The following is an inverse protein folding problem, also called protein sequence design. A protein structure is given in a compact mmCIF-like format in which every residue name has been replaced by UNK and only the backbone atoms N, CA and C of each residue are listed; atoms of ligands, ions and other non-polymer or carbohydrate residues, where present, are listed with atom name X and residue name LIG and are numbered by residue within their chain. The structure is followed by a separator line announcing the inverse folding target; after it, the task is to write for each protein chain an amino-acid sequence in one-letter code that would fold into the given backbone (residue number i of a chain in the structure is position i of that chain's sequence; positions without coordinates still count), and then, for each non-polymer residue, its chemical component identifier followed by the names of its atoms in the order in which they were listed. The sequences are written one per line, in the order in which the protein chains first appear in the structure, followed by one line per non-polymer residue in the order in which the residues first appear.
data_IF_436679694441
#
_entry.id   IF_436679694441
#
_cell.length_a   1.000
_cell.length_b   1.000
_cell.length_c   1.000
_cell.angle_alpha   90.00
_cell.angle_beta   90.00
_cell.angle_gamma   90.00
#
_symmetry.space_group_name_H-M   'P 1'
#
loop_
_entity.id
_entity.type
_entity.pdbx_description
1 polymer ?
#
# COMPACT_ATOMS: atom_id res chain seq x y z
N UNK A 1 -52.38 7.07 -14.01
CA UNK A 1 -53.03 6.70 -15.34
C UNK A 1 -52.22 7.04 -16.31
N UNK A 2 -51.50 5.37 -16.78
CA UNK A 2 -50.67 4.99 -17.66
C UNK A 2 -49.91 6.30 -18.71
N UNK A 3 -49.18 5.89 -18.86
CA UNK A 3 -47.70 4.72 -19.54
C UNK A 3 -46.53 4.68 -19.05
N UNK A 4 -46.07 3.19 -18.59
CA UNK A 4 -45.28 2.26 -18.83
C UNK A 4 -43.90 2.59 -20.23
N UNK A 5 -42.82 2.84 -20.19
CA UNK A 5 -41.84 2.68 -20.91
C UNK A 5 -40.71 1.89 -20.11
N UNK A 6 -40.91 0.43 -20.30
CA UNK A 6 -39.28 -0.55 -19.53
C UNK A 6 -38.22 -0.30 -20.60
N UNK A 7 -37.01 0.08 -19.82
CA UNK A 7 -35.65 -0.22 -20.12
C UNK A 7 -34.99 -0.53 -19.18
N UNK A 8 -34.91 -1.79 -18.70
CA UNK A 8 -33.82 -1.95 -18.19
C UNK A 8 -32.93 -2.77 -19.32
N UNK A 9 -31.49 -3.30 -18.90
CA UNK A 9 -30.56 -3.82 -19.23
C UNK A 9 -28.97 -2.77 -19.25
N UNK A 10 -28.06 -3.21 -18.20
CA UNK A 10 -26.55 -2.47 -17.72
C UNK A 10 -25.84 -2.83 -19.44
N UNK A 11 -24.85 -2.19 -19.52
CA UNK A 11 -23.50 -2.77 -19.81
C UNK A 11 -22.27 -2.53 -18.79
N UNK A 12 -21.63 -3.55 -18.89
CA UNK A 12 -20.48 -3.50 -18.00
C UNK A 12 -19.88 -3.58 -19.52
N UNK A 13 -18.31 -3.55 -18.78
CA UNK A 13 -17.08 -3.65 -19.61
C UNK A 13 -16.50 -2.59 -20.57
N UNK A 14 -15.57 -1.58 -19.51
CA UNK A 14 -14.11 -1.06 -20.68
C UNK A 14 -13.08 -2.06 -20.04
N UNK A 15 -13.18 -2.97 -20.43
CA UNK A 15 -11.96 -3.87 -21.31
C UNK A 15 -11.56 -4.39 -21.80
N UNK A 16 -11.61 -3.23 -22.82
CA UNK A 16 -11.68 -3.26 -24.13
C UNK A 16 -10.42 -3.04 -25.15
N UNK A 17 -9.07 -2.65 -24.39
CA UNK A 17 -8.00 -2.26 -25.45
C UNK A 17 -7.69 -3.69 -26.46
N UNK A 18 -7.56 -4.95 -25.52
CA UNK A 18 -7.19 -5.95 -26.05
C UNK A 18 -8.50 -6.78 -26.87
N UNK A 19 -10.02 -6.38 -26.36
CA UNK A 19 -10.68 -6.72 -27.40
C UNK A 19 -11.67 -6.65 -28.06
N UNK A 20 -10.86 -5.09 -28.46
CA UNK A 20 -11.64 -4.36 -29.13
C UNK A 20 -11.04 -4.93 -30.71
N UNK A 21 -10.09 -5.09 -30.90
CA UNK A 21 -9.53 -5.56 -32.09
C UNK A 21 -9.94 -6.86 -32.62
N UNK A 22 -10.33 -7.93 -31.70
CA UNK A 22 -11.17 -9.17 -31.98
C UNK A 22 -12.28 -8.56 -32.29
N UNK A 23 -12.93 -7.70 -31.85
CA UNK A 23 -15.06 -7.08 -32.01
C UNK A 23 -14.78 -6.26 -33.33
N UNK A 24 -13.60 -5.79 -33.54
CA UNK A 24 -14.12 -4.86 -34.97
C UNK A 24 -12.92 -5.66 -35.85
N UNK A 25 -12.74 -6.78 -35.78
CA UNK A 25 -12.55 -8.61 -37.08
C UNK A 25 -13.50 -8.62 -37.44
N UNK A 26 -14.44 -8.77 -38.41
CA UNK A 26 -15.25 -9.70 -38.89
C UNK A 26 -14.80 -10.90 -38.56
N UNK A 27 -15.54 -11.88 -38.13
CA UNK A 27 -15.22 -13.40 -38.40
C UNK A 27 -14.57 -13.69 -39.81
N UNK A 28 -13.47 -14.61 -39.34
CA UNK A 28 -12.88 -15.02 -41.04
C UNK A 28 -14.40 -15.51 -41.75
N UNK A 29 -14.41 -15.13 -42.91
CA UNK A 29 -15.06 -15.63 -44.16
C UNK A 29 -16.75 -14.86 -44.00
N UNK A 30 -16.89 -13.74 -42.82
CA UNK A 30 -17.86 -12.75 -43.21
C UNK A 30 -17.64 -11.43 -43.74
N UNK A 31 -16.03 -11.44 -43.77
CA UNK A 31 -15.65 -9.31 -44.48
C UNK A 31 -16.27 -8.99 -45.68
N UNK A 32 -17.72 -9.75 -46.26
CA UNK A 32 -18.20 -9.20 -47.23
C UNK A 32 -19.44 -8.92 -47.04
N UNK A 33 -19.97 -8.76 -45.62
CA UNK A 33 -21.24 -8.43 -45.31
C UNK A 33 -21.77 -6.75 -45.11
N UNK A 34 -20.24 -5.90 -45.07
CA UNK A 34 -20.37 -4.64 -44.95
C UNK A 34 -20.25 -4.06 -46.11
N UNK A 35 -19.71 -5.22 -47.72
CA UNK A 35 -19.65 -4.65 -49.04
C UNK A 35 -20.35 -3.85 -50.00
N UNK A 36 -20.92 -3.06 -50.28
CA UNK A 36 -22.16 -3.08 -51.24
C UNK A 36 -21.49 -3.30 -52.47
N UNK A 37 -22.64 -3.67 -53.67
CA UNK A 37 -22.06 -4.17 -54.75
C UNK A 37 -21.71 -3.80 -55.57
N UNK A 38 -21.57 -1.81 -55.21
CA UNK A 38 -20.42 -0.79 -55.84
C UNK A 38 -19.18 -0.81 -56.35
N UNK A 39 -18.66 -2.35 -54.99
CA UNK A 39 -17.15 -1.98 -54.78
C UNK A 39 -16.39 -0.60 -54.72
N UNK A 40 -15.28 -0.49 -53.80
CA UNK A 40 -14.50 0.27 -53.88
C UNK A 40 -14.62 0.62 -51.69
N UNK A 41 -15.10 -0.07 -51.30
CA UNK A 41 -15.12 0.30 -49.54
C UNK A 41 -14.35 -0.45 -48.88
N UNK A 42 -13.59 -1.39 -49.70
CA UNK A 42 -12.19 -1.69 -48.73
C UNK A 42 -11.24 -1.47 -48.75
N UNK A 43 -11.41 -0.86 -50.22
CA UNK A 43 -9.86 0.52 -50.61
C UNK A 43 -9.84 1.51 -49.23
N UNK A 44 -10.85 2.28 -49.09
CA UNK A 44 -11.52 2.99 -48.41
C UNK A 44 -11.20 2.78 -46.74
N UNK A 45 -11.69 1.96 -46.40
CA UNK A 45 -11.42 1.41 -45.11
C UNK A 45 -9.87 1.37 -44.77
N UNK A 46 -9.27 0.74 -45.54
CA UNK A 46 -7.69 0.71 -45.51
C UNK A 46 -7.22 1.57 -45.71
N UNK A 47 -7.33 2.49 -46.42
CA UNK A 47 -6.78 4.32 -46.13
C UNK A 47 -7.69 4.82 -45.55
N UNK A 48 -8.34 4.96 -44.60
CA UNK A 48 -8.69 5.34 -43.52
C UNK A 48 -8.17 4.62 -42.24
N UNK A 49 -7.63 3.82 -41.93
CA UNK A 49 -7.10 2.97 -41.24
C UNK A 49 -5.22 2.76 -41.29
N UNK A 50 -4.83 3.02 -42.37
CA UNK A 50 -3.57 3.94 -42.69
C UNK A 50 -3.21 5.24 -42.40
N UNK A 51 -3.97 6.18 -42.46
CA UNK A 51 -4.61 7.80 -42.31
C UNK A 51 -4.32 7.65 -40.50
N UNK A 52 -5.07 7.08 -40.27
CA UNK A 52 -5.57 7.06 -38.38
C UNK A 52 -4.77 6.42 -37.66
N UNK A 53 -3.59 5.64 -37.89
CA UNK A 53 -2.69 4.74 -37.36
C UNK A 53 -1.49 4.96 -38.01
N UNK A 54 -0.85 6.07 -37.82
CA UNK A 54 0.39 5.99 -36.94
C UNK A 54 0.25 5.28 -35.40
N UNK A 55 0.25 4.50 -35.22
CA UNK A 55 -0.08 4.01 -33.58
C UNK A 55 1.89 3.90 -33.38
N UNK A 56 2.19 5.02 -32.56
CA UNK A 56 3.32 4.90 -31.87
C UNK A 56 3.36 3.50 -31.10
N UNK A 57 4.29 2.45 -31.73
CA UNK A 57 4.81 1.36 -30.93
C UNK A 57 5.53 1.58 -29.90
N UNK A 58 4.82 2.21 -28.56
CA UNK A 58 5.95 2.13 -27.15
C UNK A 58 5.92 0.43 -26.82
N UNK A 59 7.53 0.15 -27.67
CA UNK A 59 8.44 -0.70 -27.03
C UNK A 59 8.22 -1.17 -25.78
N UNK A 60 8.11 -0.06 -24.46
CA UNK A 60 8.47 -0.60 -23.38
C UNK A 60 7.46 -1.01 -22.67
N UNK A 61 7.99 -1.98 -21.86
CA UNK A 61 7.21 -2.42 -20.84
C UNK A 61 6.38 -2.03 -20.08
N UNK A 62 5.09 -2.41 -19.28
CA UNK A 62 4.32 -1.97 -18.45
C UNK A 62 5.54 -1.35 -17.21
N UNK A 63 6.65 -2.76 -16.82
CA UNK A 63 7.48 -2.83 -15.69
C UNK A 63 8.57 -1.37 -16.14
N UNK A 64 9.18 -1.27 -17.63
CA UNK A 64 10.11 -0.28 -17.51
C UNK A 64 9.58 1.20 -17.52
N UNK A 65 7.67 1.11 -18.07
CA UNK A 65 7.75 2.70 -17.53
C UNK A 65 7.63 2.92 -16.11
N UNK A 66 7.03 2.57 -15.39
CA UNK A 66 7.20 2.28 -13.78
C UNK A 66 8.58 2.50 -13.07
N UNK A 67 9.74 1.17 -13.60
CA UNK A 67 10.40 1.53 -12.60
C UNK A 67 11.61 2.90 -13.03
N UNK A 68 11.15 3.73 -14.66
CA UNK A 68 11.81 4.93 -15.35
C UNK A 68 10.72 5.75 -14.11
N UNK A 69 9.68 6.20 -14.14
CA UNK A 69 9.10 6.63 -12.95
C UNK A 69 9.69 7.16 -11.63
N UNK A 70 9.52 5.58 -11.20
CA UNK A 70 10.38 5.64 -9.80
C UNK A 70 11.81 6.32 -9.75
N UNK A 71 12.23 5.78 -10.73
CA UNK A 71 14.07 6.58 -10.58
C UNK A 71 14.03 7.91 -10.79
N UNK A 72 12.67 8.23 -11.22
CA UNK A 72 13.20 9.30 -12.09
C UNK A 72 12.67 10.53 -10.44
N UNK A 73 11.48 10.53 -9.88
CA UNK A 73 10.93 10.95 -8.53
C UNK A 73 12.56 10.10 -7.60
N UNK A 74 13.15 9.45 -7.29
CA UNK A 74 14.07 9.05 -6.46
C UNK A 74 15.22 10.34 -6.86
N UNK A 75 15.81 10.50 -7.88
CA UNK A 75 16.49 11.79 -8.43
C UNK A 75 16.24 13.55 -7.69
N UNK A 76 14.90 13.65 -7.47
CA UNK A 76 14.59 14.96 -7.30
C UNK A 76 13.62 14.72 -5.86
N UNK A 77 13.63 14.25 -5.39
CA UNK A 77 13.08 13.82 -3.71
C UNK A 77 14.33 14.70 -3.11
N UNK A 78 15.50 14.47 -3.13
CA UNK A 78 16.04 15.78 -2.33
C UNK A 78 15.99 16.88 -2.47
N UNK A 79 15.78 17.46 -3.54
CA UNK A 79 15.59 19.04 -4.01
C UNK A 79 14.09 19.16 -3.71
N UNK A 80 12.85 18.78 -4.57
CA UNK A 80 12.20 18.97 -3.71
C UNK A 80 11.44 18.82 -2.07
N UNK A 81 12.14 18.36 -1.49
CA UNK A 81 12.52 18.43 -0.09
C UNK A 81 12.69 19.52 0.55
N UNK A 82 13.72 20.24 0.00
CA UNK A 82 14.46 21.60 -0.20
C UNK A 82 13.19 22.79 -0.06
N UNK A 83 13.10 23.15 -1.77
CA UNK A 83 11.83 23.31 -1.99
C UNK A 83 10.65 23.55 -1.26
N UNK A 84 10.15 22.60 -0.51
CA UNK A 84 9.50 22.53 0.19
C UNK A 84 9.10 22.73 1.51
N UNK A 85 10.17 22.82 1.99
CA UNK A 85 10.98 23.40 3.50
C UNK A 85 10.94 24.61 2.77
N UNK A 86 11.66 25.66 2.24
CA UNK A 86 11.64 26.65 1.84
C UNK A 86 10.19 27.11 1.17
N UNK A 87 9.46 26.96 0.93
CA UNK A 87 7.57 27.24 0.64
C UNK A 87 7.10 26.86 2.16
N UNK A 88 7.08 26.22 2.78
CA UNK A 88 6.65 26.30 4.16
C UNK A 88 6.98 27.06 5.43
N UNK A 89 8.28 27.61 4.86
CA UNK A 89 9.35 29.02 5.64
C UNK A 89 8.20 30.21 5.43
N UNK A 90 8.65 30.62 3.78
CA UNK A 90 8.60 31.70 3.45
C UNK A 90 7.50 31.52 2.42
N UNK A 91 6.62 30.57 2.40
CA UNK A 91 5.16 31.14 1.05
C UNK A 91 5.76 30.50 -0.22
N UNK A 92 5.02 30.82 -1.10
CA UNK A 92 5.09 31.03 -2.20
C UNK A 92 5.65 32.36 -2.65
N UNK A 93 6.38 32.06 -3.56
CA UNK A 93 6.99 33.51 -4.40
C UNK A 93 6.22 34.88 -4.65
N UNK A 94 6.00 35.62 -4.60
CA UNK A 94 5.35 37.06 -4.58
C UNK A 94 6.06 36.89 -6.12
N UNK A 95 4.81 36.58 -7.57
CA UNK A 95 5.51 37.56 -8.58
C UNK A 95 5.45 39.26 -8.50
N UNK A 96 6.94 39.41 -8.67
CA UNK A 96 7.47 40.64 -8.67
C UNK A 96 6.93 40.78 -10.11
N UNK A 97 6.79 42.34 -10.36
CA UNK A 97 6.96 43.25 -11.60
C UNK A 97 8.54 43.62 -12.12
N UNK A 98 9.19 42.63 -11.78
CA UNK A 98 10.64 43.26 -11.89
C UNK A 98 10.92 43.07 -13.40
N UNK A 99 10.96 43.92 -14.45
CA UNK A 99 11.67 44.15 -15.77
C UNK A 99 12.77 43.12 -15.98
N UNK A 100 13.26 42.17 -15.87
CA UNK A 100 14.71 41.76 -15.74
C UNK A 100 14.19 40.68 -16.91
N UNK A 101 14.96 40.43 -18.16
CA UNK A 101 14.83 40.38 -18.95
C UNK A 101 14.84 38.44 -19.22
N UNK A 102 13.97 37.82 -20.08
CA UNK A 102 14.27 36.06 -20.23
C UNK A 102 13.45 35.58 -19.21
N UNK A 103 12.83 35.82 -18.59
CA UNK A 103 11.78 34.75 -17.53
C UNK A 103 10.95 33.69 -18.60
N UNK A 104 11.85 32.60 -18.63
CA UNK A 104 10.89 31.95 -19.45
C UNK A 104 9.70 31.20 -17.76
N UNK A 105 8.62 31.82 -19.16
CA UNK A 105 7.62 31.58 -17.94
C UNK A 105 6.34 30.34 -19.01
N UNK A 106 5.70 29.89 -18.22
CA UNK A 106 4.95 28.24 -18.55
C UNK A 106 3.46 28.52 -17.82
N UNK A 107 2.47 27.84 -18.56
CA UNK A 107 1.64 27.76 -17.69
C UNK A 107 0.96 26.10 -17.71
N UNK A 108 0.58 25.75 -16.65
CA UNK A 108 0.04 24.41 -16.33
C UNK A 108 -1.36 24.51 -15.43
N UNK A 109 -1.92 23.63 -15.77
CA UNK A 109 -3.05 23.55 -15.09
C UNK A 109 -3.29 22.94 -13.28
N UNK A 110 -3.93 23.26 -12.80
CA UNK A 110 -3.42 22.81 -11.20
C UNK A 110 -5.08 22.71 -10.79
N UNK A 111 -4.72 21.57 -10.01
CA UNK A 111 -5.93 21.48 -8.72
C UNK A 111 -5.80 21.97 -7.39
N UNK A 112 -6.84 22.22 -6.96
CA UNK A 112 -6.45 23.33 -5.38
C UNK A 112 -7.96 22.30 -4.59
N UNK A 113 -8.22 22.64 -3.47
CA UNK A 113 -9.32 22.27 -2.88
C UNK A 113 -10.50 22.97 -2.98
N UNK A 114 -10.31 24.66 -3.87
CA UNK A 114 -10.98 25.82 -4.68
C UNK A 114 -11.17 26.03 -5.57
N UNK A 115 -9.98 25.68 -6.63
CA UNK A 115 -10.15 25.62 -7.77
C UNK A 115 -9.64 24.63 -8.83
N UNK A 116 -9.93 24.40 -9.76
CA UNK A 116 -9.11 23.87 -11.04
C UNK A 116 -9.23 24.69 -11.88
N UNK A 117 -7.10 25.30 -12.66
CA UNK A 117 -7.33 26.13 -13.21
C UNK A 117 -6.25 26.24 -13.63
N UNK A 118 -6.30 26.86 -15.00
CA UNK A 118 -4.42 26.84 -15.81
C UNK A 118 -3.71 28.04 -14.79
N UNK A 119 -2.87 28.04 -14.12
CA UNK A 119 -1.86 29.11 -13.71
C UNK A 119 -0.54 29.00 -14.39
N UNK A 120 0.20 30.30 -14.41
CA UNK A 120 1.27 30.71 -14.69
C UNK A 120 2.12 30.34 -14.06
N UNK A 121 3.75 30.21 -14.25
CA UNK A 121 4.76 29.82 -13.51
C UNK A 121 6.14 30.67 -14.05
N UNK A 122 7.12 31.04 -13.11
CA UNK A 122 8.35 31.56 -13.78
C UNK A 122 9.41 30.47 -13.46
N UNK A 123 10.06 30.34 -14.54
CA UNK A 123 11.37 29.03 -13.95
C UNK A 123 12.41 30.03 -13.46
N UNK A 124 12.66 29.19 -12.21
CA UNK A 124 13.91 29.58 -11.08
C UNK A 124 14.84 29.38 -11.68
N UNK A 125 15.99 30.22 -12.35
CA UNK A 125 17.01 29.94 -12.96
C UNK A 125 18.07 28.90 -12.17
N UNK A 126 17.94 28.36 -10.67
CA UNK A 126 19.04 27.72 -10.21
C UNK A 126 18.28 26.19 -9.77
N UNK A 127 17.41 26.27 -10.82
CA UNK A 127 16.56 24.98 -10.36
C UNK A 127 16.74 24.43 -11.59
N UNK A 128 16.65 22.78 -11.51
CA UNK A 128 16.73 21.74 -12.47
C UNK A 128 15.77 20.97 -13.28
N UNK A 129 15.12 21.03 -11.83
CA UNK A 129 13.53 20.57 -12.35
C UNK A 129 12.46 21.30 -12.13
N UNK A 130 11.41 21.11 -13.38
CA UNK A 130 9.83 21.68 -13.17
C UNK A 130 9.08 21.27 -11.81
N UNK A 131 9.29 20.03 -11.45
CA UNK A 131 8.66 19.95 -10.08
C UNK A 131 8.91 20.23 -8.89
N UNK A 132 10.54 21.16 -8.89
CA UNK A 132 10.93 21.96 -7.89
C UNK A 132 10.12 23.41 -8.08
N UNK A 133 10.18 23.80 -9.29
CA UNK A 133 9.47 25.28 -9.39
C UNK A 133 7.84 24.78 -8.80
N UNK A 134 6.83 24.08 -8.96
CA UNK A 134 5.90 23.81 -9.10
C UNK A 134 5.99 23.53 -6.80
N UNK A 135 6.92 22.91 -6.75
CA UNK A 135 6.89 22.87 -5.23
C UNK A 135 6.82 24.04 -4.48
N UNK A 136 8.09 24.66 -4.91
CA UNK A 136 8.55 26.26 -4.12
C UNK A 136 7.34 27.20 -4.56
N UNK A 137 5.75 26.99 -5.42
CA UNK A 137 5.14 27.80 -5.52
C UNK A 137 3.71 27.38 -4.68
N UNK A 138 3.89 25.70 -4.06
CA UNK A 138 3.04 25.09 -3.45
C UNK A 138 2.16 24.04 -4.06
N UNK A 139 2.60 23.76 -5.34
CA UNK A 139 2.38 22.23 -6.01
C UNK A 139 3.18 21.59 -6.30
N UNK A 140 2.82 20.58 -6.47
CA UNK A 140 3.58 19.31 -7.17
C UNK A 140 2.76 18.89 -8.36
N UNK A 141 3.32 18.36 -9.09
CA UNK A 141 3.04 17.34 -10.38
C UNK A 141 3.16 16.54 -10.39
N UNK A 142 1.75 15.72 -11.02
CA UNK A 142 1.48 14.61 -10.89
C UNK A 142 2.34 13.27 -11.72
N UNK A 143 3.56 13.80 -12.66
CA UNK A 143 4.43 13.28 -12.95
C UNK A 143 5.81 13.86 -13.17
N UNK A 144 7.28 12.88 -12.94
CA UNK A 144 8.34 13.81 -12.44
C UNK A 144 9.40 14.65 -13.57
N UNK A 145 8.63 13.70 -14.90
CA UNK A 145 9.56 14.84 -15.48
C UNK A 145 8.65 15.82 -16.41
N UNK A 146 7.54 15.35 -17.30
CA UNK A 146 6.69 16.25 -18.03
C UNK A 146 5.32 16.22 -17.17
N UNK A 147 4.63 17.25 -16.34
CA UNK A 147 3.68 16.80 -15.57
C UNK A 147 2.61 17.67 -16.47
N UNK A 148 1.62 16.99 -16.83
CA UNK A 148 0.27 17.93 -17.36
C UNK A 148 -0.53 18.77 -16.90
N UNK A 149 -0.16 18.16 -15.27
CA UNK A 149 -1.67 18.46 -14.19
C UNK A 149 -0.69 18.79 -12.95
N UNK A 150 -0.67 19.25 -12.18
CA UNK A 150 -0.11 19.38 -10.71
C UNK A 150 -1.42 19.70 -9.90
N UNK A 151 -0.95 19.66 -8.41
CA UNK A 151 -1.92 19.28 -7.21
C UNK A 151 -1.19 20.43 -6.12
N UNK A 152 -2.19 20.93 -5.69
CA UNK A 152 -1.71 21.81 -4.39
C UNK A 152 -1.22 20.63 -3.25
N UNK A 153 -0.19 21.33 -2.87
CA UNK A 153 0.50 20.69 -1.46
C UNK A 153 -0.20 20.95 0.02
N UNK A 154 -0.88 21.40 -0.40
CA UNK A 154 -2.32 21.77 0.71
C UNK A 154 -3.39 20.92 0.75
N UNK A 155 -3.43 20.64 -0.22
CA UNK A 155 -4.62 19.25 -0.77
C UNK A 155 -3.93 18.05 -0.37
N UNK A 156 -2.89 17.74 -1.07
CA UNK A 156 -2.31 16.46 -0.20
C UNK A 156 -1.73 16.48 1.32
N UNK A 157 -1.69 17.43 2.07
CA UNK A 157 -1.79 17.52 3.32
C UNK A 157 -2.98 17.56 3.71
N UNK A 158 -4.13 17.92 3.29
CA UNK A 158 -5.77 17.68 3.75
C UNK A 158 -6.12 16.06 3.68
N UNK A 159 -5.10 15.76 2.61
CA UNK A 159 -5.87 14.25 2.05
C UNK A 159 -5.32 13.37 3.31
N UNK A 160 -3.56 13.53 3.35
CA UNK A 160 -3.21 12.68 4.52
C UNK A 160 -3.86 12.83 5.89
N UNK A 161 -4.27 13.60 6.50
CA UNK A 161 -5.42 14.04 7.86
C UNK A 161 -6.35 13.46 7.65
N UNK A 162 -6.97 13.40 6.45
CA UNK A 162 -8.00 12.45 6.37
C UNK A 162 -8.12 11.59 6.01
N UNK A 163 -6.64 10.77 5.74
CA UNK A 163 -6.89 9.42 5.58
C UNK A 163 -6.53 8.16 7.03
N UNK A 164 -5.92 9.63 7.92
CA UNK A 164 -5.62 9.33 9.18
C UNK A 164 -6.81 8.83 10.38
N UNK A 165 -7.51 9.82 9.97
CA UNK A 165 -9.28 9.75 10.90
C UNK A 165 -10.27 8.48 10.36
N UNK A 166 -9.84 8.39 8.79
CA UNK A 166 -11.22 7.48 7.78
C UNK A 166 -10.32 7.33 6.90
N UNK A 167 -9.63 5.92 7.31
CA UNK A 167 -8.32 5.29 6.30
C UNK A 167 -9.31 4.61 5.17
N UNK A 168 -10.57 4.74 5.28
CA UNK A 168 -11.73 4.15 4.13
C UNK A 168 -11.85 5.36 2.65
N UNK A 169 -11.58 6.13 3.15
CA UNK A 169 -11.39 7.69 2.09
C UNK A 169 -10.22 7.20 1.10
N UNK A 170 -10.82 6.94 -0.03
CA UNK A 170 -10.03 6.33 -1.36
C UNK A 170 -9.53 7.79 -2.23
N UNK A 171 -8.52 7.74 -3.11
CA UNK A 171 -7.85 8.70 -3.91
C UNK A 171 -8.85 8.87 -5.15
N UNK A 172 -9.62 7.69 -5.74
CA UNK A 172 -11.17 7.79 -6.00
C UNK A 172 -11.96 8.74 -5.39
N UNK A 173 -12.10 8.33 -4.11
CA UNK A 173 -13.41 9.20 -3.62
C UNK A 173 -13.21 10.76 -3.45
N UNK A 174 -11.42 10.81 -3.42
CA UNK A 174 -11.34 12.50 -3.54
C UNK A 174 -11.34 12.87 -4.58
N UNK A 175 -10.52 11.89 -5.77
CA UNK A 175 -11.00 12.55 -7.37
C UNK A 175 -12.17 13.15 -7.99
N UNK A 176 -13.75 11.80 -7.44
CA UNK A 176 -14.43 12.11 -7.34
C UNK A 176 -15.13 13.35 -6.65
N UNK A 177 -14.94 13.81 -5.21
CA UNK A 177 -15.47 14.67 -4.33
C UNK A 177 -14.76 16.45 -5.12
N UNK A 178 -13.43 16.23 -5.75
CA UNK A 178 -13.01 17.35 -6.05
C UNK A 178 -13.77 17.55 -7.41
N UNK A 179 -14.15 16.47 -8.35
CA UNK A 179 -14.78 16.79 -9.49
C UNK A 179 -16.17 17.43 -9.33
N UNK A 180 -16.98 16.88 -8.49
CA UNK A 180 -18.27 17.30 -8.12
C UNK A 180 -18.05 19.17 -7.31
N UNK A 181 -16.51 19.04 -6.62
CA UNK A 181 -16.87 20.70 -5.75
C UNK A 181 -16.35 21.80 -6.95
N UNK A 182 -15.55 21.10 -8.41
CA UNK A 182 -15.36 22.21 -9.28
C UNK A 182 -16.51 22.06 -10.10
N UNK A 183 -17.69 21.63 -10.46
CA UNK A 183 -19.00 21.49 -10.95
C UNK A 183 -18.45 20.85 -12.51
N UNK A 184 -17.36 19.51 -12.08
CA UNK A 184 -16.99 18.97 -13.44
C UNK A 184 -17.25 17.61 -13.64
N UNK A 185 -17.71 17.13 -15.09
CA UNK A 185 -18.00 15.60 -15.18
C UNK A 185 -16.89 14.51 -14.48
N UNK A 186 -17.13 13.50 -14.16
CA UNK A 186 -15.51 12.81 -13.35
C UNK A 186 -14.67 12.36 -14.43
N UNK A 187 -14.01 13.00 -13.92
CA UNK A 187 -12.26 12.39 -14.96
C UNK A 187 -11.70 11.45 -14.49
N UNK A 188 -11.38 10.29 -15.53
CA UNK A 188 -11.13 8.65 -15.34
C UNK A 188 -9.79 8.83 -14.93
N UNK A 189 -9.16 9.56 -15.08
CA UNK A 189 -7.59 9.36 -14.76
C UNK A 189 -6.88 10.13 -13.64
N UNK A 190 -7.76 11.08 -13.03
CA UNK A 190 -7.76 12.12 -11.94
C UNK A 190 -7.20 11.62 -10.75
N UNK A 191 -7.75 9.94 -10.57
CA UNK A 191 -7.48 9.09 -8.81
C UNK A 191 -5.81 8.77 -9.35
N UNK A 192 -5.18 8.59 -10.48
CA UNK A 192 -3.98 7.97 -10.59
C UNK A 192 -3.12 8.97 -11.05
N UNK A 193 -3.24 10.20 -10.97
CA UNK A 193 -2.44 11.84 -10.95
C UNK A 193 -2.24 11.78 -9.88
N UNK A 194 -3.23 11.92 -8.93
CA UNK A 194 -3.26 11.70 -7.45
C UNK A 194 -2.67 11.54 -6.69
N UNK A 195 -2.73 10.15 -6.91
CA UNK A 195 -1.83 9.05 -6.60
C UNK A 195 -0.55 9.21 -6.48
N UNK A 196 -0.09 9.59 -8.12
CA UNK A 196 1.40 9.83 -8.46
C UNK A 196 1.95 10.81 -7.19
N UNK A 197 1.01 12.01 -7.93
CA UNK A 197 1.61 12.92 -7.09
C UNK A 197 1.35 12.76 -5.00
N UNK A 198 0.90 11.93 -4.58
CA UNK A 198 0.72 11.37 -3.23
C UNK A 198 1.86 10.91 -2.93
N UNK A 199 2.01 10.22 -3.65
CA UNK A 199 3.44 8.85 -3.24
C UNK A 199 4.31 9.96 -3.62
N UNK A 200 4.97 10.81 -4.33
CA UNK A 200 5.74 11.66 -4.37
C UNK A 200 5.72 12.39 -2.74
N UNK A 201 4.89 13.62 -2.36
CA UNK A 201 4.81 14.30 -1.64
C UNK A 201 5.06 13.44 -0.25
N UNK A 202 4.40 12.01 -0.23
CA UNK A 202 4.93 11.28 1.07
C UNK A 202 5.95 10.34 0.98
N UNK A 203 7.09 10.60 -0.15
CA UNK A 203 8.22 10.60 0.05
C UNK A 203 8.95 11.59 0.27
N UNK A 204 8.48 12.80 -0.08
CA UNK A 204 9.41 14.23 0.69
C UNK A 204 8.92 13.96 2.20
N UNK A 205 8.08 13.98 2.65
CA UNK A 205 7.77 13.75 4.03
C UNK A 205 8.67 12.99 4.52
N UNK A 206 9.01 11.33 4.20
CA UNK A 206 10.14 10.84 4.62
C UNK A 206 11.32 11.19 4.62
N UNK A 207 11.47 12.05 3.26
CA UNK A 207 13.15 12.52 3.45
C UNK A 207 13.21 13.56 4.66
N UNK A 208 12.37 14.45 4.92
CA UNK A 208 11.84 15.64 5.41
C UNK A 208 12.08 15.12 7.18
N UNK A 209 11.63 13.63 6.91
CA UNK A 209 11.21 13.01 8.91
C UNK A 209 13.01 12.84 8.85
N UNK A 210 13.40 12.39 7.87
CA UNK A 210 15.21 11.76 8.16
C UNK A 210 15.86 12.34 8.55
N UNK A 211 15.71 13.90 7.72
CA UNK A 211 16.55 15.06 8.07
C UNK A 211 16.39 15.46 9.82
N UNK A 212 15.02 16.21 9.80
CA UNK A 212 14.33 15.87 11.26
C UNK A 212 15.66 14.70 12.57
N UNK A 213 15.60 13.50 11.98
CA UNK A 213 16.53 12.50 12.79
C UNK A 213 17.58 12.73 13.26
N UNK A 214 18.27 13.01 12.04
CA UNK A 214 19.79 13.35 11.95
C UNK A 214 19.93 14.56 12.77
N UNK A 215 19.16 15.45 12.73
CA UNK A 215 19.19 17.00 13.25
C UNK A 215 19.02 17.29 14.51
N UNK A 216 18.30 15.96 15.07
CA UNK A 216 17.57 15.76 16.80
C UNK A 216 18.80 14.41 17.27
N UNK A 217 19.87 14.28 16.26
CA UNK A 217 21.01 13.34 16.89
C UNK A 217 20.27 11.89 17.07
N UNK A 218 19.06 11.41 16.95
CA UNK A 218 18.57 9.88 17.22
C UNK A 218 19.40 9.11 16.55
N UNK A 219 19.55 7.81 17.05
CA UNK A 219 20.12 6.91 16.59
C UNK A 219 18.85 6.16 15.96
N UNK A 220 19.78 5.22 14.97
CA UNK A 220 18.77 4.00 14.23
C UNK A 220 18.09 3.08 15.35
N UNK A 221 18.11 3.05 16.42
CA UNK A 221 16.78 1.84 17.18
C UNK A 221 16.40 3.17 17.72
N UNK A 222 16.42 4.67 18.20
CA UNK A 222 15.69 6.14 18.74
C UNK A 222 14.46 5.49 18.68
N UNK A 223 13.29 5.33 17.41
CA UNK A 223 12.18 4.94 17.27
C UNK A 223 11.78 3.92 18.36
N UNK A 224 12.33 2.97 18.34
CA UNK A 224 11.99 1.37 19.25
C UNK A 224 12.01 1.35 20.52
N UNK A 225 13.30 2.09 21.15
CA UNK A 225 13.17 2.56 22.33
C UNK A 225 12.61 3.89 22.84
N UNK A 226 11.68 4.54 21.92
CA UNK A 226 11.52 6.05 22.45
C UNK A 226 9.43 5.82 21.74
N UNK A 227 9.33 4.42 21.17
CA UNK A 227 7.66 4.46 20.58
C UNK A 227 6.62 4.87 21.50
N UNK A 228 6.90 4.72 22.97
CA UNK A 228 6.02 4.90 23.79
C UNK A 228 6.41 5.25 25.23
N UNK A 229 6.11 6.84 25.36
CA UNK A 229 7.45 7.27 25.98
C UNK A 229 6.69 6.55 27.47
N UNK A 230 5.37 6.37 28.10
CA UNK A 230 4.74 6.21 29.35
C UNK A 230 5.24 4.41 29.46
N UNK A 231 5.31 3.53 28.24
CA UNK A 231 6.07 2.10 28.59
C UNK A 231 7.24 2.03 28.52
N UNK A 232 8.09 2.95 28.04
CA UNK A 232 9.80 2.60 27.94
C UNK A 232 10.32 3.69 28.40
N UNK A 233 10.15 4.70 29.03
CA UNK A 233 10.61 5.86 29.54
C UNK A 233 10.52 5.70 31.34
N UNK A 234 11.67 4.64 31.71
CA UNK A 234 11.74 4.89 33.30
C UNK A 234 12.35 6.14 34.18
N UNK A 235 11.53 6.16 34.95
CA UNK A 235 12.23 7.72 35.74
C UNK A 235 12.91 6.69 37.09
N UNK A 236 13.54 7.36 37.72
CA UNK A 236 14.80 7.45 38.94
C UNK A 236 14.05 6.32 40.12
N UNK A 237 12.65 7.32 40.03
CA UNK A 237 11.93 7.04 41.39
C UNK A 237 11.16 5.86 41.14
N UNK A 238 11.22 5.31 40.16
CA UNK A 238 10.56 4.20 39.59
C UNK A 238 10.29 2.99 39.99
N UNK A 239 9.38 2.30 41.07
CA UNK A 239 9.50 0.87 42.09
C UNK A 239 9.79 0.18 40.80
N UNK A 240 10.32 -1.06 40.89
CA UNK A 240 10.49 -2.16 39.83
C UNK A 240 9.17 -2.65 39.81
N UNK A 241 8.40 -2.87 38.10
CA UNK A 241 6.98 -3.64 38.36
C UNK A 241 7.68 -4.99 38.13
N UNK A 242 7.16 -6.61 38.55
CA UNK A 242 7.00 -7.07 38.14
C UNK A 242 7.29 -7.44 36.60
N UNK A 243 5.68 -7.07 35.91
CA UNK A 243 5.75 -6.80 34.50
C UNK A 243 5.86 -5.17 34.30
N UNK A 244 7.04 -5.27 33.60
CA UNK A 244 7.77 -3.50 32.69
C UNK A 244 6.57 -3.21 31.82
N UNK A 245 6.08 -3.98 30.88
CA UNK A 245 5.52 -3.91 29.61
C UNK A 245 4.27 -4.85 29.88
N UNK A 246 3.20 -3.80 28.66
CA UNK A 246 1.95 -4.89 28.86
C UNK A 246 1.62 -4.40 27.00
N UNK A 247 1.59 -5.52 26.38
CA UNK A 247 1.68 -5.63 24.89
C UNK A 247 0.04 -6.69 24.49
N UNK A 248 -0.60 -5.97 23.39
CA UNK A 248 -1.37 -6.88 22.47
C UNK A 248 -1.40 -7.70 21.44
N UNK A 249 -1.16 -8.23 20.82
CA UNK A 249 -0.66 -8.41 19.11
C UNK A 249 -2.30 -9.18 18.96
N UNK A 250 -2.17 -9.08 17.65
CA UNK A 250 -3.55 -9.41 16.71
C UNK A 250 -2.82 -9.69 15.22
N UNK A 251 -3.65 -10.54 14.45
CA UNK A 251 -3.61 -11.04 13.16
C UNK A 251 -4.99 -10.55 12.61
N UNK A 252 -4.37 -9.76 11.02
CA UNK A 252 -5.25 -9.42 10.00
C UNK A 252 -5.04 -10.10 9.42
N UNK A 253 -5.77 -11.27 8.87
CA UNK A 253 -5.48 -12.20 7.73
C UNK A 253 -6.67 -11.41 6.44
N UNK A 254 -7.35 -10.43 6.09
CA UNK A 254 -7.61 -9.66 4.85
C UNK A 254 -6.48 -8.78 3.92
N UNK A 255 -5.19 -9.13 4.59
CA UNK A 255 -4.35 -8.33 3.44
C UNK A 255 -3.86 -9.72 2.52
N UNK A 256 -4.19 -9.87 1.39
CA UNK A 256 -3.40 -11.39 1.16
C UNK A 256 -2.63 -10.91 0.19
N UNK A 257 -1.61 -11.66 -0.35
CA UNK A 257 -0.63 -11.14 -1.54
C UNK A 257 -0.62 -12.77 -1.99
N UNK A 258 -1.12 -13.01 -3.40
CA UNK A 258 -0.99 -13.56 -4.27
C UNK A 258 0.49 -14.75 -4.61
N UNK A 259 0.91 -15.29 -4.26
CA UNK A 259 1.91 -15.50 -4.90
C UNK A 259 2.23 -15.90 -6.22
N UNK A 260 3.42 -15.34 -7.08
CA UNK A 260 3.99 -15.29 -8.11
C UNK A 260 3.99 -16.31 -8.75
N UNK A 261 3.86 -17.76 -8.39
CA UNK A 261 3.95 -18.89 -9.15
C UNK A 261 2.25 -19.69 -9.66
N UNK A 262 1.48 -18.86 -8.90
CA UNK A 262 -0.24 -19.02 -9.79
C UNK A 262 -0.37 -17.53 -10.24
N UNK A 263 0.39 -16.41 -10.99
CA UNK A 263 0.26 -15.45 -11.56
C UNK A 263 0.60 -15.74 -12.94
N UNK A 264 0.02 -15.36 -14.13
CA UNK A 264 -0.03 -15.17 -15.45
C UNK A 264 0.66 -14.20 -15.71
N UNK A 265 2.32 -13.97 -16.29
CA UNK A 265 2.86 -13.20 -17.10
C UNK A 265 4.65 -13.00 -16.45
N UNK A 266 5.57 -11.85 -16.29
CA UNK A 266 6.33 -12.13 -15.31
C UNK A 266 6.25 -11.01 -14.53
N UNK A 267 7.05 -11.63 -13.27
CA UNK A 267 6.87 -11.26 -12.11
C UNK A 267 7.47 -9.89 -11.83
N UNK A 268 6.98 -9.20 -11.41
CA UNK A 268 7.99 -7.73 -11.39
C UNK A 268 8.50 -7.34 -9.81
N UNK A 269 9.41 -7.87 -9.49
CA UNK A 269 10.26 -7.80 -7.96
C UNK A 269 9.75 -5.80 -7.79
N UNK A 270 9.48 -6.18 -6.35
CA UNK A 270 9.50 -5.22 -5.89
C UNK A 270 10.37 -4.74 -5.01
N UNK A 271 11.39 -3.92 -5.23
CA UNK A 271 12.37 -3.76 -4.44
C UNK A 271 11.86 -2.42 -3.55
N UNK A 272 10.68 -2.04 -3.11
CA UNK A 272 10.38 -1.14 -2.45
C UNK A 272 11.29 -1.86 -0.71
N UNK A 273 11.83 -1.15 -0.20
CA UNK A 273 12.20 -1.18 1.29
C UNK A 273 11.44 -0.28 2.16
N UNK A 274 11.08 -0.48 3.69
CA UNK A 274 10.63 -0.08 4.36
C UNK A 274 11.90 0.73 5.16
N UNK A 275 12.25 1.59 5.52
CA UNK A 275 13.06 2.29 6.33
C UNK A 275 12.58 1.79 7.97
N UNK A 276 11.71 1.69 8.32
CA UNK A 276 10.89 1.60 9.87
C UNK A 276 11.17 0.23 10.10
N UNK A 277 12.09 0.48 11.71
CA UNK A 277 12.69 -1.00 11.90
C UNK A 277 11.06 -1.85 12.91
N UNK A 278 10.49 -1.13 12.28
CA UNK A 278 8.91 -1.66 13.25
C UNK A 278 8.23 -3.12 12.22
N UNK A 279 9.00 -3.07 11.05
CA UNK A 279 8.75 -3.86 10.27
C UNK A 279 9.79 -5.00 10.91
N UNK A 280 9.78 -6.28 10.77
CA UNK A 280 10.24 -7.60 11.30
C UNK A 280 10.22 -8.37 9.88
N UNK A 281 11.96 -7.91 9.39
CA UNK A 281 12.13 -9.03 7.95
C UNK A 281 11.42 -10.34 7.42
N UNK A 282 11.21 -11.19 6.69
CA UNK A 282 10.96 -12.26 6.45
C UNK A 282 12.43 -13.41 6.54
N UNK A 283 13.52 -12.55 6.92
CA UNK A 283 14.57 -13.40 7.36
C UNK A 283 14.94 -13.23 8.61
N UNK A 284 14.66 -12.43 9.66
CA UNK A 284 14.58 -12.38 11.32
C UNK A 284 12.79 -13.48 11.49
N UNK A 285 12.55 -13.84 10.97
CA UNK A 285 11.13 -14.27 11.21
C UNK A 285 11.34 -15.90 11.14
N UNK A 286 12.19 -16.39 9.93
CA UNK A 286 12.58 -17.66 9.89
C UNK A 286 13.32 -18.06 10.16
N UNK A 287 13.82 -17.88 11.31
CA UNK A 287 14.69 -18.05 12.02
C UNK A 287 13.51 -19.26 12.91
N UNK A 288 12.74 -19.14 13.08
CA UNK A 288 11.65 -19.61 13.83
C UNK A 288 10.89 -20.69 13.18
N UNK A 289 11.15 -21.08 11.94
CA UNK A 289 10.26 -21.94 11.21
C UNK A 289 9.72 -23.13 11.68
N UNK A 290 11.28 -23.38 12.30
CA UNK A 290 10.46 -25.10 12.45
C UNK A 290 10.93 -25.34 14.45
N UNK A 291 10.66 -23.90 14.59
CA UNK A 291 10.14 -23.37 16.52
C UNK A 291 9.12 -24.54 16.79
N UNK A 292 8.10 -25.22 16.59
CA UNK A 292 6.56 -25.59 16.83
C UNK A 292 7.04 -27.11 16.71
N UNK A 293 7.91 -27.26 15.37
CA UNK A 293 7.64 -28.79 14.94
C UNK A 293 8.68 -29.35 15.98
N UNK A 294 9.51 -28.61 16.33
CA UNK A 294 11.10 -29.24 17.48
C UNK A 294 10.29 -29.29 19.30
N UNK A 295 9.06 -28.56 19.25
CA UNK A 295 8.71 -28.80 20.77
C UNK A 295 7.73 -29.95 20.46
N UNK A 296 6.72 -30.18 19.24
CA UNK A 296 6.32 -31.17 19.19
C UNK A 296 6.90 -32.50 19.41
N UNK A 297 7.88 -32.87 18.47
CA UNK A 297 9.06 -33.50 18.67
C UNK A 297 9.43 -34.21 19.98
N UNK A 298 10.40 -33.29 20.67
CA UNK A 298 10.36 -33.47 22.18
C UNK A 298 9.26 -33.60 23.20
N UNK A 299 8.01 -33.03 22.97
CA UNK A 299 6.76 -33.88 23.59
C UNK A 299 6.67 -35.40 23.22
N UNK A 300 6.57 -35.77 21.70
CA UNK A 300 6.12 -36.96 21.67
C UNK A 300 7.67 -37.70 22.31
N UNK A 301 9.15 -37.86 22.11
CA UNK A 301 9.64 -38.35 22.46
C UNK A 301 9.61 -38.40 24.26
N UNK A 302 9.52 -37.80 25.10
CA UNK A 302 8.55 -37.75 26.35
C UNK A 302 7.61 -38.23 26.87
N UNK A 303 6.81 -38.41 25.71
CA UNK A 303 5.49 -39.30 25.84
C UNK A 303 5.91 -40.85 25.44
N UNK A 304 6.86 -40.98 24.33
CA UNK A 304 7.32 -42.62 23.98
C UNK A 304 8.34 -43.24 24.84
N UNK A 305 9.10 -42.41 26.01
CA UNK A 305 9.55 -42.93 27.02
C UNK A 305 8.91 -43.28 28.35
N UNK A 306 7.54 -42.77 28.01
CA UNK A 306 6.58 -43.05 29.79
C UNK A 306 5.71 -44.36 29.22
N UNK A 307 6.28 -45.31 28.23
CA UNK A 307 5.83 -46.23 27.93
C UNK A 307 6.23 -47.60 28.52
N UNK A 308 7.38 -47.19 28.71
CA UNK A 308 8.34 -48.47 29.19
C UNK A 308 8.87 -48.31 30.87
N UNK A 309 8.32 -48.35 32.16
CA UNK A 309 8.61 -48.69 33.37
C UNK A 309 7.27 -48.91 34.49
N UNK A 310 6.99 -50.37 34.27
CA UNK A 310 6.14 -50.80 35.52
C UNK A 310 6.93 -51.90 36.30
N UNK A 311 7.20 -50.92 37.08
CA UNK A 311 7.42 -51.04 38.55
C UNK A 311 7.76 -50.30 39.78
N UNK A 312 7.40 -50.19 40.89
CA UNK A 312 7.42 -49.16 42.05
C UNK A 312 7.70 -47.68 42.42
N UNK A 313 7.49 -47.38 43.45
CA UNK A 313 6.06 -46.91 44.55
C UNK A 313 5.97 -45.61 44.13
N UNK A 314 4.71 -45.08 44.75
CA UNK A 314 4.34 -43.64 44.96
C UNK A 314 5.51 -43.16 46.13
N UNK A 315 5.93 -41.85 45.65
CA UNK A 315 6.68 -41.05 45.92
C UNK A 315 6.77 -40.13 45.43
N UNK A 316 6.24 -38.79 45.78
CA UNK A 316 6.13 -37.05 45.72
C UNK A 316 7.09 -36.47 44.89
N UNK A 317 6.40 -35.70 43.15
CA UNK A 317 7.34 -35.11 42.80
C UNK A 317 6.59 -33.35 43.20
N UNK A 318 6.78 -32.98 44.42
CA UNK A 318 6.74 -31.66 44.69
C UNK A 318 7.76 -30.84 43.53
N UNK A 319 6.82 -29.85 42.47
CA UNK A 319 7.26 -29.35 41.71
C UNK A 319 6.50 -28.06 40.62
N UNK A 320 6.56 -27.23 42.00
CA UNK A 320 6.07 -25.97 41.45
C UNK A 320 4.35 -25.60 41.04
N UNK A 321 4.29 -24.71 41.88
CA UNK A 321 3.81 -23.30 42.30
C UNK A 321 2.76 -22.78 41.43
N UNK A 322 1.60 -23.73 41.15
CA UNK A 322 0.57 -22.44 40.42
C UNK A 322 -0.16 -22.04 41.38
N UNK A 323 -0.15 -21.56 42.14
CA UNK A 323 -1.37 -21.27 43.83
C UNK A 323 -2.24 -20.66 43.59
N UNK A 324 -2.83 -20.61 42.56
CA UNK A 324 -3.95 -19.65 42.23
C UNK A 324 -5.45 -20.56 41.51
N UNK A 325 -5.14 -21.69 41.19
CA UNK A 325 -6.26 -22.57 40.81
C UNK A 325 -6.18 -23.85 41.82
N UNK A 326 -7.41 -24.47 42.60
CA UNK A 326 -7.42 -25.49 43.08
C UNK A 326 -7.38 -26.23 41.89
N UNK A 327 -6.71 -27.65 42.33
CA UNK A 327 -6.80 -28.99 41.44
C UNK A 327 -8.10 -29.16 41.07
N UNK A 328 -9.58 -28.97 41.51
CA UNK A 328 -10.59 -29.25 40.83
C UNK A 328 -10.77 -27.89 39.56
N UNK A 329 -10.41 -26.97 39.89
CA UNK A 329 -10.76 -26.21 38.80
C UNK A 329 -9.36 -26.41 37.59
N UNK A 330 -8.23 -26.88 37.61
CA UNK A 330 -7.50 -27.12 36.24
C UNK A 330 -8.25 -28.58 35.47
N UNK A 331 -8.93 -29.13 36.10
CA UNK A 331 -9.86 -30.82 35.59
C UNK A 331 -10.86 -29.92 34.43
N UNK A 332 -11.52 -29.28 35.48
CA UNK A 332 -12.82 -28.79 34.66
C UNK A 332 -11.97 -27.62 33.57
N UNK A 333 -11.07 -26.86 33.57
CA UNK A 333 -10.08 -25.44 32.75
C UNK A 333 -10.17 -26.76 31.64
N UNK A 334 -9.30 -27.67 31.58
CA UNK A 334 -9.14 -28.92 30.60
C UNK A 334 -9.57 -29.80 30.10
N UNK A 335 -11.02 -29.33 31.08
CA UNK A 335 -12.14 -30.26 30.30
C UNK A 335 -12.78 -29.44 29.62
N UNK A 336 -12.69 -28.10 29.97
CA UNK A 336 -13.34 -26.91 29.00
C UNK A 336 -12.58 -26.39 27.89
N UNK A 337 -11.10 -26.55 28.03
CA UNK A 337 -10.15 -26.15 26.78
C UNK A 337 -10.35 -27.68 25.71
N UNK A 338 -10.33 -28.86 26.33
CA UNK A 338 -10.61 -30.08 25.11
C UNK A 338 -12.46 -29.96 24.39
N UNK A 339 -13.02 -29.06 25.21
CA UNK A 339 -14.82 -29.19 24.48
C UNK A 339 -14.64 -27.79 23.98
N UNK A 340 -13.77 -26.79 24.00
CA UNK A 340 -13.66 -25.67 22.86
C UNK A 340 -12.98 -26.03 22.16
N UNK A 341 -11.48 -27.05 22.08
CA UNK A 341 -11.06 -27.54 20.85
C UNK A 341 -12.06 -27.96 20.28
N UNK A 342 -12.33 -29.25 20.64
CA UNK A 342 -13.79 -30.19 20.19
C UNK A 342 -14.80 -29.53 19.05
N UNK A 343 -15.02 -28.49 19.95
CA UNK A 343 -16.34 -27.29 19.46
C UNK A 343 -15.45 -26.17 18.36
N UNK A 344 -14.48 -26.54 18.85
CA UNK A 344 -13.24 -25.18 17.35
C UNK A 344 -13.60 -26.18 16.08
N UNK A 345 -14.34 -25.61 15.49
CA UNK A 345 -14.61 -26.27 13.92
C UNK A 345 -14.07 -24.74 13.64
N UNK A 346 -12.86 -25.03 13.04
CA UNK A 346 -12.36 -23.44 12.18
C UNK A 346 -13.34 -24.09 10.80
N UNK A 347 -13.39 -22.81 10.61
CA UNK A 347 -14.97 -23.03 9.49
C UNK A 347 -14.16 -22.94 8.34
N UNK A 348 -14.20 -23.83 8.00
CA UNK A 348 -14.33 -24.51 5.90
C UNK A 348 -13.49 -25.84 5.70
N UNK A 349 -14.27 -26.12 4.47
CA UNK A 349 -13.80 -27.89 4.09
C UNK A 349 -12.39 -27.74 3.61
N UNK A 350 -11.90 -29.16 3.55
CA UNK A 350 -10.00 -28.87 3.23
C UNK A 350 -9.92 -28.19 2.10
N UNK A 351 -10.37 -27.64 1.05
CA UNK A 351 -10.96 -26.75 -0.31
C UNK A 351 -10.23 -25.66 0.65
N UNK A 352 -10.31 -24.85 1.64
CA UNK A 352 -9.98 -23.75 2.45
C UNK A 352 -8.57 -23.72 2.57
N UNK A 353 -7.71 -25.06 2.88
CA UNK A 353 -6.39 -25.09 3.09
C UNK A 353 -5.42 -25.18 1.70
N UNK A 354 -6.22 -25.69 0.74
CA UNK A 354 -5.49 -25.22 -0.64
C UNK A 354 -5.42 -23.54 -1.10
N UNK A 355 -6.93 -23.39 -0.58
CA UNK A 355 -6.60 -21.75 -0.98
C UNK A 355 -6.00 -20.42 0.08
N UNK A 356 -4.80 -21.53 1.06
CA UNK A 356 -4.11 -20.63 1.31
C UNK A 356 -2.82 -20.53 0.51
N UNK A 357 -2.44 -21.81 0.26
CA UNK A 357 -1.59 -22.14 -0.66
C UNK A 357 -1.39 -21.42 -1.74
N UNK A 358 -2.11 -20.53 -2.04
CA UNK A 358 -2.49 -19.40 -3.37
C UNK A 358 -1.74 -18.06 -3.07
N UNK A 359 -1.47 -17.90 -1.08
CA UNK A 359 -0.98 -16.54 -1.33
C UNK A 359 0.06 -16.39 -0.63
N UNK A 360 1.67 -16.10 -0.76
CA UNK A 360 2.62 -16.03 -0.39
C UNK A 360 2.65 -15.21 1.22
N UNK A 361 2.09 -14.22 0.97
CA UNK A 361 1.19 -13.36 2.21
C UNK A 361 0.07 -13.87 2.83
N UNK A 362 -0.50 -14.54 4.01
CA UNK A 362 -1.82 -14.25 4.57
C UNK A 362 -2.50 -13.18 4.85
N UNK A 363 -1.50 -12.46 5.35
CA UNK A 363 -2.17 -11.38 6.25
C UNK A 363 -0.90 -10.53 7.05
N UNK A 364 -0.86 -10.11 8.09
CA UNK A 364 -0.10 -8.96 9.05
C UNK A 364 -0.18 -9.44 10.31
N UNK A 365 0.70 -9.67 11.15
CA UNK A 365 0.58 -9.55 12.77
C UNK A 365 1.12 -8.29 12.96
N UNK A 366 0.12 -7.57 14.33
CA UNK A 366 0.58 -6.31 14.60
C UNK A 366 0.65 -6.17 16.31
N UNK A 367 1.56 -5.60 16.69
CA UNK A 367 1.58 -5.63 18.04
C UNK A 367 1.82 -4.01 18.68
N UNK A 368 0.79 -4.16 19.22
CA UNK A 368 0.68 -2.77 20.41
C UNK A 368 0.89 -2.75 21.65
N UNK A 369 1.32 -1.80 22.43
CA UNK A 369 1.19 -1.34 23.26
C UNK A 369 -0.25 -1.03 23.97
N UNK A 370 -0.19 -0.79 25.05
CA UNK A 370 -1.88 -0.46 25.79
C UNK A 370 -1.74 0.94 25.15
N UNK A 371 -1.25 1.70 25.37
CA UNK A 371 -1.61 2.87 24.73
C UNK A 371 -1.53 3.28 22.84
N UNK A 372 -1.72 2.09 22.51
CA UNK A 372 -2.04 1.79 20.98
C UNK A 372 -1.02 2.40 19.93
N UNK A 373 0.19 2.85 20.47
CA UNK A 373 1.22 2.77 19.76
C UNK A 373 1.60 1.57 19.20
N UNK A 374 2.05 1.58 17.63
CA UNK A 374 2.68 -0.03 17.24
C UNK A 374 4.03 0.20 17.41
N UNK A 375 4.35 -1.18 17.94
CA UNK A 375 5.46 -1.66 18.38
C UNK A 375 6.46 -2.54 17.07
N UNK A 376 5.92 -3.23 17.02
CA UNK A 376 5.84 -4.38 15.78
C UNK A 376 5.27 -4.62 14.44
N UNK A 377 5.76 -5.07 13.43
CA UNK A 377 4.47 -5.49 12.12
C UNK A 377 4.94 -6.35 11.77
N UNK A 378 4.73 -7.13 11.15
CA UNK A 378 5.63 -8.21 10.40
C UNK A 378 4.44 -9.11 9.34
N UNK A 379 4.95 -9.55 8.11
CA UNK A 379 4.41 -10.20 7.25
C UNK A 379 3.52 -11.86 7.88
N UNK A 380 2.74 -12.13 7.93
CA UNK A 380 2.12 -13.65 8.03
C UNK A 380 2.30 -14.46 6.75
N UNK A 381 3.72 -14.93 6.87
CA UNK A 381 4.02 -15.91 5.87
C UNK A 381 3.80 -16.90 6.03
N UNK A 382 3.72 -17.83 5.40
CA UNK A 382 3.47 -19.28 5.33
C UNK A 382 4.71 -20.01 6.19
N UNK A 383 4.71 -20.22 7.31
CA UNK A 383 4.91 -20.96 8.32
C UNK A 383 4.80 -22.49 7.48
N UNK A 384 6.19 -23.10 7.51
CA UNK A 384 5.71 -24.78 7.65
C UNK A 384 4.69 -25.66 8.13
N UNK A 385 4.12 -24.94 8.50
CA UNK A 385 2.61 -26.05 9.21
C UNK A 385 1.56 -26.35 8.18
N UNK A 386 1.67 -27.28 7.37
CA UNK A 386 0.98 -27.14 6.37
C UNK A 386 1.05 -28.84 6.19
#
# INVERSE_FOLDING_TARGET
MLDIGDQDMGNDSDWEDEVQDGLRQLPPGEEGFLQSHAGGEAVLQAVMDGITLSKHIDSRTRKNRIQQRINAWQRQIPHLAEQYLKWKHEGAPVLGDSDTEVETVWSLETVSFSDLKSRVFRHIPEISYVNETLVRNGFLGASPEKPSLAISLELLEIYRQLRRVCPRFSLDALGRALCHIHHLPRHPYLADQISSAYDCFLEIQRHIQGRHNIALRRSANWEQENVCAPCLYKTADEPPLKFSFLAAMDGNNSLKLVDSTFRAGSVRTDNRVTSSKRWISPEDVDVFKDEVNRKCATSSYLNATAAVLDDLPEADVDGDDVAWLNVTEIDELAQCVNTCVERWRNAGPEARKKMFALFAVAGIFLAVCRHGHVLVICDMIRSGEL
#
